data_IF_166215437621
#
_entry.id   IF_166215437621
#
_cell.length_a   1.000
_cell.length_b   1.000
_cell.length_c   1.000
_cell.angle_alpha   90.00
_cell.angle_beta   90.00
_cell.angle_gamma   90.00
#
_symmetry.space_group_name_H-M   'P 1'
#
loop_
_entity.id
_entity.type
_entity.pdbx_description
1 polymer ?
#
# COMPACT_ATOMS: atom_id res chain seq x y z
N UNK A 1 10.36 4.28 22.85
CA UNK A 1 10.31 5.49 21.67
C UNK A 1 11.84 5.13 21.14
N UNK A 2 12.04 5.80 19.65
CA UNK A 2 13.23 5.98 19.45
C UNK A 2 13.89 7.12 19.05
N UNK A 3 14.33 7.55 20.32
CA UNK A 3 15.25 8.68 20.51
C UNK A 3 15.80 9.56 19.48
N UNK A 4 16.49 8.65 18.79
CA UNK A 4 17.16 9.48 17.68
C UNK A 4 16.78 10.06 16.62
N UNK A 5 15.20 9.46 16.22
CA UNK A 5 14.52 10.18 15.36
C UNK A 5 13.83 11.12 15.45
N UNK A 6 13.29 11.11 17.05
CA UNK A 6 12.51 12.56 17.76
C UNK A 6 13.26 13.60 17.28
N UNK A 7 14.58 13.17 18.08
CA UNK A 7 16.24 14.47 17.99
C UNK A 7 16.31 15.41 16.43
N UNK A 8 16.82 14.14 15.84
CA UNK A 8 16.73 14.49 14.55
C UNK A 8 15.59 15.15 13.97
N UNK A 9 14.37 14.71 14.11
CA UNK A 9 13.67 15.26 13.58
C UNK A 9 12.67 16.64 14.42
N UNK A 10 13.32 16.64 15.46
CA UNK A 10 12.73 17.97 16.14
C UNK A 10 13.93 18.95 15.93
N UNK A 11 15.47 19.05 15.66
CA UNK A 11 16.29 19.58 15.41
C UNK A 11 16.00 19.92 13.62
N UNK A 12 15.62 19.23 12.73
CA UNK A 12 15.47 19.70 11.56
C UNK A 12 13.92 20.25 11.74
N UNK A 13 13.09 20.85 12.14
CA UNK A 13 11.31 21.16 11.89
C UNK A 13 11.28 22.13 11.48
N UNK A 14 11.80 23.08 11.66
CA UNK A 14 11.72 24.39 10.68
C UNK A 14 11.81 24.00 9.11
N UNK A 15 12.86 23.45 8.95
CA UNK A 15 13.24 23.01 7.36
C UNK A 15 12.41 22.35 6.95
N UNK A 16 11.92 21.08 7.54
CA UNK A 16 10.76 20.28 7.25
C UNK A 16 9.63 20.04 7.10
N UNK A 17 8.73 21.06 8.01
CA UNK A 17 7.59 21.98 7.91
C UNK A 17 7.71 23.01 6.49
N UNK A 18 8.76 23.52 6.54
CA UNK A 18 9.05 24.44 5.37
C UNK A 18 8.78 23.60 4.29
N UNK A 19 9.53 22.63 3.70
CA UNK A 19 9.68 21.63 3.06
C UNK A 19 8.21 20.85 2.62
N UNK A 20 7.52 20.30 3.83
CA UNK A 20 6.54 19.60 4.09
C UNK A 20 5.42 20.74 2.98
N UNK A 21 5.23 21.87 3.60
CA UNK A 21 4.38 23.17 2.51
C UNK A 21 4.29 23.05 1.41
N UNK A 22 5.61 23.48 0.99
CA UNK A 22 6.24 23.22 0.01
C UNK A 22 5.95 22.21 -1.48
N UNK A 23 6.14 21.27 -0.72
CA UNK A 23 5.97 19.75 -1.44
C UNK A 23 4.50 19.59 -1.48
N UNK A 24 3.33 19.88 -0.74
CA UNK A 24 1.98 19.93 -0.31
C UNK A 24 1.57 20.51 -1.48
N UNK A 25 2.36 21.79 -1.81
CA UNK A 25 1.39 22.90 -2.24
C UNK A 25 2.06 22.67 -4.20
N UNK A 26 3.33 22.25 -4.34
CA UNK A 26 3.66 22.02 -5.71
C UNK A 26 3.11 20.43 -6.58
N UNK A 27 3.38 19.47 -5.96
CA UNK A 27 3.03 18.13 -6.16
C UNK A 27 1.24 18.28 -6.41
N UNK A 28 1.32 18.08 -7.43
CA UNK A 28 0.18 17.39 -8.51
C UNK A 28 -0.83 16.77 -7.70
N UNK A 29 -2.33 17.23 -7.51
CA UNK A 29 -3.11 16.55 -6.70
C UNK A 29 -3.54 15.03 -7.69
N UNK A 30 -3.24 14.08 -7.98
CA UNK A 30 -3.81 13.29 -8.35
C UNK A 30 -5.10 12.74 -7.81
N UNK A 31 -6.10 12.72 -8.67
CA UNK A 31 -7.11 11.52 -8.41
C UNK A 31 -7.48 10.56 -8.21
N UNK A 32 -8.40 9.77 -7.96
CA UNK A 32 -9.04 8.52 -7.81
C UNK A 32 -8.69 7.80 -9.00
N UNK A 33 -8.49 6.30 -9.35
CA UNK A 33 -8.87 6.19 -10.77
C UNK A 33 -10.51 5.73 -10.72
N UNK A 34 -10.80 5.93 -11.47
CA UNK A 34 -11.96 5.67 -12.25
C UNK A 34 -12.70 4.00 -12.71
N UNK A 35 -13.30 3.58 -13.31
CA UNK A 35 -13.88 2.30 -14.09
C UNK A 35 -14.44 1.37 -13.05
N UNK A 36 -14.44 -0.13 -13.48
CA UNK A 36 -14.37 -0.85 -12.67
C UNK A 36 -13.76 -0.84 -11.33
N UNK A 37 -14.26 -1.33 -10.21
CA UNK A 37 -13.58 -1.76 -9.38
C UNK A 37 -13.32 -3.15 -8.70
N UNK A 38 -13.89 -3.74 -10.04
CA UNK A 38 -13.38 -5.31 -9.60
C UNK A 38 -13.50 -5.28 -11.24
N UNK A 39 -12.89 -6.41 -11.38
CA UNK A 39 -12.77 -7.46 -12.85
C UNK A 39 -12.61 -9.02 -12.84
N UNK A 40 -11.81 -9.26 -14.39
CA UNK A 40 -11.20 -10.75 -13.88
C UNK A 40 -10.04 -10.80 -14.92
N UNK A 41 -9.04 -12.01 -14.93
CA UNK A 41 -8.23 -11.95 -16.09
C UNK A 41 -8.47 -14.02 -15.82
N UNK A 42 -8.71 -13.96 -17.63
CA UNK A 42 -9.65 -15.49 -17.63
C UNK A 42 -10.62 -15.88 -17.95
N UNK A 43 -11.14 -16.92 -18.73
CA UNK A 43 -12.75 -17.57 -18.44
C UNK A 43 -13.13 -18.05 -17.49
N UNK A 44 -14.32 -17.82 -17.49
CA UNK A 44 -14.94 -18.91 -16.18
C UNK A 44 -15.34 -18.60 -14.82
N UNK A 45 -15.44 -19.66 -14.37
CA UNK A 45 -15.17 -19.53 -12.86
C UNK A 45 -13.90 -18.98 -12.17
N UNK A 46 -14.00 -18.02 -11.33
CA UNK A 46 -12.40 -17.43 -10.70
C UNK A 46 -11.56 -18.57 -10.33
N UNK A 47 -10.59 -18.95 -10.25
CA UNK A 47 -9.76 -20.10 -9.58
C UNK A 47 -9.20 -19.38 -8.01
N UNK A 48 -9.13 -18.16 -8.38
CA UNK A 48 -8.44 -17.23 -7.41
C UNK A 48 -9.27 -15.70 -7.14
N UNK A 49 -9.49 -15.37 -5.61
CA UNK A 49 -10.08 -14.17 -5.79
C UNK A 49 -9.23 -13.48 -4.91
N UNK A 50 -8.97 -12.23 -5.89
CA UNK A 50 -7.70 -11.24 -5.34
C UNK A 50 -8.52 -10.27 -4.62
N UNK A 51 -8.28 -9.61 -3.20
CA UNK A 51 -9.04 -8.13 -3.10
C UNK A 51 -7.75 -7.52 -2.49
N UNK A 52 -7.53 -6.41 -3.08
CA UNK A 52 -6.77 -5.53 -2.55
C UNK A 52 -7.67 -4.29 -1.63
N UNK A 53 -6.75 -3.78 -0.27
CA UNK A 53 -7.56 -3.01 0.39
C UNK A 53 -6.40 -1.69 0.82
N UNK A 54 -6.72 -0.52 0.70
CA UNK A 54 -5.85 0.52 1.48
C UNK A 54 -6.02 1.67 0.76
N UNK A 55 -4.87 2.69 0.79
CA UNK A 55 -4.82 3.58 0.35
C UNK A 55 -4.79 4.41 -0.72
N UNK A 56 -3.92 5.16 -1.27
CA UNK A 56 -3.83 5.77 -2.60
C UNK A 56 -3.52 4.67 -4.14
N UNK A 57 -2.45 4.00 -3.32
CA UNK A 57 -2.10 2.57 -3.88
C UNK A 57 -3.90 1.68 -4.27
N UNK A 58 -4.33 1.50 -3.63
CA UNK A 58 -5.06 0.45 -3.96
C UNK A 58 -6.70 1.67 -4.95
N UNK A 59 -6.93 2.67 -4.40
CA UNK A 59 -7.25 3.54 -4.94
C UNK A 59 -7.11 3.99 -6.50
N UNK A 60 -5.95 3.04 -6.79
CA UNK A 60 -5.24 3.86 -8.55
C UNK A 60 -5.19 4.74 -8.63
N UNK A 61 -4.50 5.69 -7.74
CA UNK A 61 -4.23 7.13 -7.78
C UNK A 61 -3.07 6.77 -8.65
N UNK A 62 -2.69 7.53 -10.03
CA UNK A 62 -1.36 7.75 -10.75
C UNK A 62 -1.47 6.85 -12.17
N UNK A 63 -3.05 6.42 -11.88
CA UNK A 63 -3.95 5.66 -13.12
C UNK A 63 -4.89 6.38 -13.43
N UNK A 64 -5.41 6.13 -14.66
CA UNK A 64 -7.01 6.55 -15.61
C UNK A 64 -8.27 5.56 -14.70
N UNK A 65 -7.66 4.16 -14.79
CA UNK A 65 -8.81 2.98 -14.60
C UNK A 65 -8.07 2.20 -13.49
N UNK A 66 -9.01 1.12 -13.17
CA UNK A 66 -8.56 0.74 -11.68
C UNK A 66 -8.44 -1.08 -12.46
N UNK A 67 -8.33 -1.31 -14.00
CA UNK A 67 -7.58 -2.00 -14.58
C UNK A 67 -6.32 -1.40 -15.19
N UNK A 68 -5.42 -0.86 -14.46
CA UNK A 68 -4.43 -0.12 -14.25
C UNK A 68 -3.83 -0.34 -13.36
N UNK A 69 -4.39 -0.42 -12.79
CA UNK A 69 -4.05 -0.28 -10.86
C UNK A 69 -3.91 -1.53 -10.35
N UNK A 70 -2.63 -1.64 -9.18
CA UNK A 70 -2.30 -2.87 -8.26
C UNK A 70 -3.44 -4.29 -8.76
N UNK A 71 -4.63 -3.89 -8.38
CA UNK A 71 -5.25 -5.15 -8.06
C UNK A 71 -5.58 -5.73 -9.46
N UNK A 72 -6.00 -5.01 -10.36
CA UNK A 72 -5.56 -5.84 -11.79
C UNK A 72 -4.71 -5.80 -12.38
N UNK A 73 -3.43 -5.89 -12.21
CA UNK A 73 -2.43 -5.72 -12.54
C UNK A 73 -1.83 -6.82 -11.97
N UNK A 74 -2.04 -7.53 -10.86
CA UNK A 74 -1.77 -8.37 -9.82
C UNK A 74 -2.19 -9.59 -10.57
N UNK A 75 -3.79 -9.32 -10.55
CA UNK A 75 -4.33 -10.42 -11.23
C UNK A 75 -3.94 -10.68 -12.53
N UNK A 76 -3.67 -10.34 -13.34
CA UNK A 76 -3.21 -10.23 -15.08
C UNK A 76 -2.03 -11.10 -14.51
N UNK A 77 -0.70 -10.65 -13.57
CA UNK A 77 0.67 -11.45 -13.58
C UNK A 77 0.12 -12.88 -12.89
N UNK A 78 -0.61 -13.09 -12.13
CA UNK A 78 -0.81 -14.54 -11.35
C UNK A 78 -2.30 -15.21 -12.64
N UNK A 79 -2.47 -14.60 -13.38
CA UNK A 79 -3.64 -15.50 -14.50
C UNK A 79 -2.51 -15.83 -15.69
N UNK A 80 -1.39 -14.61 -15.95
CA UNK A 80 -0.27 -15.08 -16.74
C UNK A 80 0.67 -16.34 -16.73
N UNK A 81 1.26 -16.13 -15.53
CA UNK A 81 1.83 -17.10 -14.31
C UNK A 81 1.39 -18.70 -14.29
N UNK A 82 0.12 -18.42 -14.47
CA UNK A 82 -0.44 -19.66 -13.68
C UNK A 82 -1.31 -20.72 -14.39
N UNK A 83 -1.71 -19.84 -15.73
CA UNK A 83 -3.15 -20.26 -16.72
C UNK A 83 -4.27 -20.26 -16.22
N UNK A 84 -4.77 -19.59 -15.22
CA UNK A 84 -5.66 -20.01 -14.21
C UNK A 84 -6.63 -18.62 -14.06
N UNK A 85 -8.02 -18.45 -14.16
CA UNK A 85 -8.42 -17.54 -14.14
C UNK A 85 -8.96 -16.71 -13.09
N UNK A 86 -8.56 -15.53 -12.84
CA UNK A 86 -7.99 -15.00 -11.42
C UNK A 86 -8.88 -13.52 -11.50
N UNK A 87 -9.98 -13.98 -10.48
CA UNK A 87 -10.57 -12.42 -10.42
C UNK A 87 -9.81 -11.24 -9.08
N UNK A 88 -10.32 -9.97 -9.46
CA UNK A 88 -9.85 -9.24 -8.60
C UNK A 88 -11.47 -8.18 -7.73
N UNK A 89 -10.78 -7.35 -6.94
CA UNK A 89 -11.14 -6.16 -6.18
C UNK A 89 -10.94 -5.48 -6.28
N UNK A 90 -11.10 -4.12 -5.89
CA UNK A 90 -9.91 -3.53 -4.91
C UNK A 90 -10.97 -2.46 -4.15
N UNK A 91 -10.71 -2.45 -2.91
CA UNK A 91 -10.97 -1.11 -1.94
C UNK A 91 -9.90 -0.35 -1.33
N UNK A 92 -9.88 0.98 -2.05
CA UNK A 92 -8.91 1.74 -1.59
C UNK A 92 -9.31 2.94 -1.12
N UNK A 93 -9.24 4.10 -0.39
CA UNK A 93 -9.33 5.37 -0.25
C UNK A 93 -8.01 6.40 0.28
N UNK A 94 -8.16 7.36 -1.06
CA UNK A 94 -7.15 7.96 -1.04
C UNK A 94 -6.65 8.99 0.32
N UNK A 95 -5.56 9.43 0.60
CA UNK A 95 -5.52 9.66 2.18
C UNK A 95 -6.09 9.03 3.34
N UNK A 96 -6.12 7.95 3.65
CA UNK A 96 -6.98 7.50 4.55
C UNK A 96 -5.85 6.76 5.83
N UNK A 97 -5.32 7.39 6.60
CA UNK A 97 -4.85 5.95 7.72
C UNK A 97 -5.57 4.93 8.28
N UNK A 98 -4.54 3.83 8.47
CA UNK A 98 -5.34 2.64 8.95
C UNK A 98 -6.09 2.79 9.82
N UNK A 99 -6.18 3.32 10.91
CA UNK A 99 -7.15 3.12 12.06
C UNK A 99 -8.68 4.17 11.47
N UNK A 100 -8.44 4.80 10.49
CA UNK A 100 -10.00 5.49 9.10
C UNK A 100 -10.11 4.07 8.36
N UNK A 101 -9.31 3.09 8.02
CA UNK A 101 -9.59 2.77 7.22
C UNK A 101 -10.10 1.42 8.04
N UNK A 102 -9.99 1.32 9.58
CA UNK A 102 -10.68 -0.23 9.89
C UNK A 102 -11.83 0.27 10.54
N UNK A 103 -12.39 1.66 10.77
CA UNK A 103 -13.67 2.08 10.28
C UNK A 103 -14.71 1.90 9.51
N UNK A 104 -14.30 2.43 7.93
CA UNK A 104 -14.64 2.34 7.14
C UNK A 104 -14.84 0.73 6.67
N UNK A 105 -14.31 -0.08 6.84
CA UNK A 105 -14.58 -1.76 7.11
C UNK A 105 -15.16 -2.52 7.68
N UNK A 106 -15.62 -1.98 9.09
CA UNK A 106 -16.41 -2.37 9.72
C UNK A 106 -17.84 -1.50 9.42
N UNK A 107 -18.22 -1.07 8.00
CA UNK A 107 -19.27 -0.38 7.39
C UNK A 107 -19.32 -0.53 6.03
N UNK A 108 -18.83 -1.47 5.19
CA UNK A 108 -18.50 -1.45 3.72
C UNK A 108 -18.66 -3.75 3.64
N UNK A 109 -19.17 -3.50 2.88
CA UNK A 109 -19.70 -5.46 2.45
C UNK A 109 -18.16 -5.22 1.25
N UNK A 110 -17.40 -5.89 2.03
CA UNK A 110 -16.30 -6.58 0.78
C UNK A 110 -16.49 -7.49 0.07
N UNK A 111 -16.59 -7.91 -0.88
CA UNK A 111 -16.90 -9.50 -1.39
C UNK A 111 -15.71 -10.42 -1.28
N UNK A 112 -16.10 -11.73 -1.31
CA UNK A 112 -15.20 -12.76 -0.95
C UNK A 112 -14.05 -12.62 -1.40
N UNK A 113 -13.17 -13.23 -1.42
CA UNK A 113 -11.66 -13.44 -1.52
C UNK A 113 -10.78 -14.69 -0.96
N UNK A 114 -10.05 -14.57 -2.05
CA UNK A 114 -9.18 -16.21 -1.04
C UNK A 114 -7.94 -15.63 -0.52
N UNK A 115 -7.52 -14.14 -1.74
CA UNK A 115 -6.38 -13.56 -0.64
C UNK A 115 -6.42 -11.91 -0.43
N UNK A 116 -6.21 -11.42 0.87
CA UNK A 116 -6.04 -10.36 0.78
C UNK A 116 -5.29 -9.79 0.91
N UNK A 117 -4.70 -8.32 0.23
CA UNK A 117 -4.09 -7.54 0.19
C UNK A 117 -4.03 -6.44 0.67
N UNK A 118 -2.96 -6.11 1.91
CA UNK A 118 -3.18 -3.97 2.13
C UNK A 118 -2.00 -3.63 2.03
N UNK A 119 -2.19 -2.59 1.45
CA UNK A 119 -1.58 -1.48 0.43
C UNK A 119 -1.36 -0.35 1.55
N UNK A 120 -0.84 -0.09 2.77
CA UNK A 120 -0.99 0.83 3.80
C UNK A 120 0.31 1.41 4.25
N UNK A 121 0.68 2.45 4.84
CA UNK A 121 1.65 3.05 5.60
C UNK A 121 2.60 4.10 5.46
N UNK A 122 2.07 4.56 4.24
CA UNK A 122 2.56 6.29 3.20
C UNK A 122 1.79 6.96 4.72
N UNK A 123 0.68 7.03 4.43
CA UNK A 123 -0.08 8.25 5.08
C UNK A 123 0.14 7.97 6.96
N UNK A 124 0.17 6.98 7.55
CA UNK A 124 0.44 6.80 8.30
C UNK A 124 2.21 7.72 9.10
N UNK A 125 2.85 7.21 8.07
CA UNK A 125 4.22 7.60 7.99
C UNK A 125 4.33 9.00 7.86
N UNK A 126 3.47 9.72 7.18
CA UNK A 126 3.58 11.38 7.39
C UNK A 126 2.94 11.65 7.61
N UNK A 127 1.66 11.02 8.33
CA UNK A 127 0.98 11.08 9.51
C UNK A 127 1.62 11.11 10.60
N UNK A 128 2.76 10.64 11.22
CA UNK A 128 3.55 10.35 12.32
C UNK A 128 2.44 9.40 12.92
N UNK A 129 1.78 8.38 12.93
CA UNK A 129 1.02 7.68 13.63
C UNK A 129 1.55 6.97 14.62
N UNK A 130 2.11 6.49 15.84
CA UNK A 130 3.02 6.40 16.67
C UNK A 130 3.18 4.16 16.42
N UNK A 131 4.07 3.91 16.77
CA UNK A 131 4.22 2.66 16.15
C UNK A 131 3.44 1.43 17.13
N UNK A 132 3.43 1.66 17.94
CA UNK A 132 2.16 0.92 18.98
C UNK A 132 0.88 1.07 18.78
N UNK A 133 0.61 2.28 18.51
CA UNK A 133 -0.75 2.32 17.77
C UNK A 133 -1.02 1.39 16.51
N UNK A 134 -0.07 1.83 15.40
CA UNK A 134 -0.08 1.24 13.98
C UNK A 134 -0.05 -0.16 14.09
N UNK A 135 0.73 -0.90 15.27
CA UNK A 135 0.49 -2.41 15.26
C UNK A 135 -0.64 -2.73 15.82
N UNK A 136 -1.85 -2.11 16.47
CA UNK A 136 -2.71 -2.27 17.42
C UNK A 136 -3.56 -2.39 16.46
N UNK A 137 -3.60 -1.42 15.39
CA UNK A 137 -4.46 -0.81 14.11
C UNK A 137 -4.77 -2.20 13.50
N UNK A 138 -3.35 -2.74 12.96
CA UNK A 138 -2.89 -3.99 12.08
C UNK A 138 -3.69 -5.31 12.74
N UNK A 139 -3.53 -5.45 13.99
CA UNK A 139 -4.00 -6.55 14.54
C UNK A 139 -5.56 -6.33 14.69
N UNK A 140 -6.23 -5.29 15.23
CA UNK A 140 -7.61 -5.00 14.76
C UNK A 140 -8.24 -4.77 13.78
N UNK A 141 -7.49 -4.74 12.74
CA UNK A 141 -7.77 -5.37 11.21
C UNK A 141 -7.75 -6.47 11.02
N UNK A 142 -6.91 -7.69 11.34
CA UNK A 142 -6.90 -9.13 11.30
C UNK A 142 -7.76 -9.41 11.84
N UNK A 143 -8.22 -8.91 12.68
CA UNK A 143 -9.24 -9.12 13.94
C UNK A 143 -10.61 -9.62 13.01
N UNK A 144 -10.91 -7.83 12.72
CA UNK A 144 -12.18 -8.18 12.19
C UNK A 144 -12.27 -8.51 10.66
N UNK A 145 -11.47 -8.98 10.14
CA UNK A 145 -11.13 -9.72 8.61
C UNK A 145 -11.33 -11.31 8.79
N UNK A 146 -11.34 -11.68 9.85
CA UNK A 146 -10.61 -13.23 10.31
C UNK A 146 -11.66 -14.09 10.00
N UNK A 147 -12.92 -13.45 10.18
CA UNK A 147 -14.26 -14.92 9.88
C UNK A 147 -14.40 -14.84 8.61
N UNK A 148 -14.23 -13.78 7.87
CA UNK A 148 -14.79 -13.47 6.31
C UNK A 148 -13.58 -13.75 5.52
N UNK A 149 -12.35 -13.63 6.08
CA UNK A 149 -10.77 -14.15 5.00
C UNK A 149 -9.80 -14.80 6.24
N UNK A 150 -10.30 -16.19 6.15
CA UNK A 150 -9.45 -17.13 7.57
C UNK A 150 -7.87 -16.93 7.09
N UNK A 151 -7.63 -16.72 6.04
CA UNK A 151 -6.25 -16.90 5.50
C UNK A 151 -5.50 -16.07 5.80
N UNK A 152 -3.74 -15.98 6.24
CA UNK A 152 -3.11 -14.32 6.03
C UNK A 152 -3.51 -13.31 5.87
N UNK A 153 -3.29 -12.28 6.41
CA UNK A 153 -3.59 -10.97 5.42
C UNK A 153 -1.96 -10.44 4.55
N UNK A 154 -2.37 -10.33 3.78
CA UNK A 154 -0.89 -9.84 2.68
C UNK A 154 -0.54 -8.59 3.38
N UNK A 155 0.49 -8.30 3.70
CA UNK A 155 1.05 -7.07 3.88
C UNK A 155 1.80 -6.47 3.32
N UNK A 156 1.86 -5.39 2.29
CA UNK A 156 2.44 -5.09 1.01
C UNK A 156 3.51 -4.10 1.94
N UNK A 157 4.76 -4.09 1.41
CA UNK A 157 5.87 -3.49 2.71
C UNK A 157 5.59 -1.80 2.69
N UNK A 158 5.68 -1.35 3.60
CA UNK A 158 5.81 -0.06 3.44
C UNK A 158 6.65 1.29 2.58
N UNK A 159 6.38 1.39 1.12
CA UNK A 159 7.43 1.76 0.07
C UNK A 159 8.51 2.38 0.90
N UNK A 160 9.56 2.45 0.11
CA UNK A 160 11.16 3.42 0.32
C UNK A 160 10.51 4.84 0.29
N UNK A 161 10.23 5.12 1.05
CA UNK A 161 9.34 6.43 0.52
C UNK A 161 10.87 8.30 0.75
N UNK A 162 12.00 7.29 1.29
CA UNK A 162 13.45 8.16 0.67
C UNK A 162 13.70 8.35 -1.16
N UNK A 163 13.16 7.66 -1.56
CA UNK A 163 13.52 7.39 -3.63
C UNK A 163 12.22 8.34 -3.89
N UNK A 164 11.22 8.83 -3.56
CA UNK A 164 10.22 9.78 -4.14
C UNK A 164 10.78 10.68 -4.41
N UNK A 165 10.78 10.90 -5.51
CA UNK A 165 11.07 12.23 -6.26
C UNK A 165 10.10 14.06 -6.16
N UNK A 166 9.48 13.21 -5.66
CA UNK A 166 8.37 14.27 -4.81
C UNK A 166 8.53 15.19 -3.50
N UNK A 167 9.75 14.89 -3.15
CA UNK A 167 10.46 14.84 -2.03
C UNK A 167 11.40 15.31 -1.67
N UNK A 168 12.16 16.53 -1.45
CA UNK A 168 12.99 17.30 -1.40
C UNK A 168 14.05 16.67 0.22
N UNK A 169 15.86 16.35 -0.20
CA UNK A 169 16.59 16.32 0.75
C UNK A 169 16.32 17.64 1.83
N UNK A 170 16.47 17.98 3.66
CA UNK A 170 16.19 16.37 4.46
C UNK A 170 14.93 15.55 4.18
N UNK A 171 14.03 15.97 3.71
CA UNK A 171 12.48 15.64 4.32
C UNK A 171 12.32 13.84 3.61
N UNK A 172 13.08 13.83 2.61
CA UNK A 172 12.58 12.30 2.07
C UNK A 172 13.64 11.56 2.81
N UNK A 173 14.54 11.82 3.31
CA UNK A 173 15.78 10.95 4.19
C UNK A 173 14.82 10.74 5.93
N UNK A 174 14.08 12.04 6.14
CA UNK A 174 12.89 11.91 7.80
C UNK A 174 12.38 10.94 7.17
N UNK A 175 11.61 10.85 6.24
CA UNK A 175 9.89 10.22 6.05
C UNK A 175 10.37 8.79 5.58
N UNK A 176 11.61 8.39 5.01
CA UNK A 176 12.46 7.13 4.57
C UNK A 176 12.49 6.72 5.64
N UNK A 177 13.00 6.98 6.92
CA UNK A 177 13.02 6.60 7.97
C UNK A 177 12.45 6.19 8.38
N UNK A 178 11.28 7.12 8.73
CA UNK A 178 9.81 6.96 9.45
C UNK A 178 9.25 5.90 8.91
N UNK A 179 9.12 5.58 7.34
CA UNK A 179 8.31 4.33 6.86
C UNK A 179 9.16 3.41 7.61
N UNK A 180 10.79 2.75 6.85
CA UNK A 180 11.02 2.08 7.54
C UNK A 180 11.39 1.20 8.87
N UNK A 181 10.86 2.26 10.15
CA UNK A 181 10.24 1.94 11.33
C UNK A 181 8.79 1.35 11.26
N UNK A 182 7.76 2.00 10.56
CA UNK A 182 6.43 0.97 10.38
C UNK A 182 6.71 0.13 9.55
N UNK A 183 7.33 -0.02 8.45
CA UNK A 183 7.76 -2.05 7.71
C UNK A 183 8.28 -2.32 8.84
N UNK A 184 9.00 -2.50 9.52
CA UNK A 184 9.80 -3.27 10.70
C UNK A 184 8.71 -3.78 11.49
N UNK A 185 7.02 -2.76 11.86
CA UNK A 185 5.96 -3.70 12.09
C UNK A 185 5.59 -4.71 11.56
N UNK A 186 5.45 -4.55 10.09
CA UNK A 186 4.58 -5.49 9.28
C UNK A 186 5.72 -6.85 9.21
N UNK A 187 7.10 -6.19 9.11
CA UNK A 187 8.04 -7.48 9.30
C UNK A 187 8.05 -8.40 10.67
N UNK A 188 7.48 -7.50 11.63
CA UNK A 188 7.64 -8.50 13.03
C UNK A 188 6.43 -9.09 12.96
N UNK A 189 5.37 -8.59 12.65
CA UNK A 189 3.75 -9.50 12.64
C UNK A 189 3.88 -10.52 11.97
N UNK A 190 4.08 -10.48 10.49
CA UNK A 190 4.13 -12.08 9.71
C UNK A 190 5.41 -12.72 10.49
N UNK A 191 6.68 -12.52 11.07
CA UNK A 191 7.19 -13.57 11.40
C UNK A 191 6.58 -14.25 12.93
N UNK A 192 6.47 -13.30 13.81
CA UNK A 192 5.46 -14.06 15.18
C UNK A 192 4.06 -14.61 15.30
N UNK A 193 2.97 -14.13 13.95
CA UNK A 193 1.87 -14.61 13.58
C UNK A 193 1.76 -15.04 12.26
N UNK A 194 2.38 -15.62 11.50
CA UNK A 194 2.50 -16.47 10.54
C UNK A 194 1.02 -16.96 9.83
N UNK A 195 0.30 -17.43 10.54
CA UNK A 195 -1.19 -17.83 10.37
C UNK A 195 -1.92 -16.25 10.41
N UNK A 196 -1.72 -15.28 10.89
CA UNK A 196 -2.41 -14.25 10.31
C UNK A 196 -1.79 -13.34 9.49
N UNK A 197 -0.51 -13.08 9.28
CA UNK A 197 -0.18 -11.74 8.19
C UNK A 197 0.90 -12.44 7.79
N UNK A 198 1.41 -12.25 5.80
CA UNK A 198 2.21 -12.65 5.68
C UNK A 198 2.97 -11.11 5.05
N UNK A 199 4.49 -10.92 4.93
CA UNK A 199 5.12 -9.97 4.28
C UNK A 199 5.04 -9.95 2.76
N UNK A 200 5.06 -9.05 1.98
CA UNK A 200 5.26 -8.65 1.01
C UNK A 200 6.15 -7.60 0.69
N UNK A 201 7.14 -7.86 -0.01
CA UNK A 201 8.27 -6.92 -0.26
C UNK A 201 7.99 -6.24 -1.39
N UNK A 202 7.89 -5.05 -1.47
CA UNK A 202 7.54 -3.92 -2.71
C UNK A 202 8.86 -3.39 -3.40
N UNK A 203 9.10 -3.68 -4.19
CA UNK A 203 10.11 -3.54 -5.02
C UNK A 203 10.45 -2.22 -4.95
N UNK A 204 12.26 -1.47 -5.24
CA UNK A 204 12.35 -0.82 -5.45
C UNK A 204 12.51 0.12 -6.86
N UNK A 205 10.83 1.33 -6.66
CA UNK A 205 11.55 1.59 -8.27
C UNK A 205 11.96 2.71 -8.10
N UNK A 206 13.34 2.04 -8.92
CA UNK A 206 14.38 3.27 -8.79
C UNK A 206 14.18 4.10 -10.03
N UNK A 207 13.97 3.70 -11.19
CA UNK A 207 13.35 4.11 -12.26
C UNK A 207 12.16 5.13 -12.01
N UNK A 208 12.48 6.41 -12.53
CA UNK A 208 11.28 7.24 -12.47
C UNK A 208 10.45 7.27 -13.19
N UNK A 209 10.86 6.69 -14.65
CA UNK A 209 9.71 6.47 -15.52
C UNK A 209 8.12 5.16 -15.11
N UNK A 210 8.59 5.13 -13.92
CA UNK A 210 7.25 4.14 -13.12
C UNK A 210 6.89 4.87 -12.43
N UNK A 211 7.51 6.46 -11.52
CA UNK A 211 6.36 7.14 -11.27
C UNK A 211 5.02 8.07 -12.05
N UNK A 212 3.85 8.49 -11.42
CA UNK A 212 3.27 8.87 -12.21
C UNK A 212 3.59 10.62 -12.30
N UNK A 213 3.15 11.13 -12.88
CA UNK A 213 3.35 12.39 -12.84
C UNK A 213 3.65 13.52 -11.52
N UNK A 214 3.25 13.35 -10.58
CA UNK A 214 3.46 13.47 -9.86
C UNK A 214 4.82 13.59 -8.75
N UNK A 215 5.27 12.17 -9.42
CA UNK A 215 6.59 11.63 -8.61
C UNK A 215 6.59 11.06 -7.25
N UNK A 216 5.44 10.57 -7.13
CA UNK A 216 5.30 10.06 -5.80
C UNK A 216 4.66 8.82 -5.68
N UNK A 217 3.24 8.55 -6.58
CA UNK A 217 2.52 7.74 -6.97
C UNK A 217 2.93 6.60 -7.84
N UNK A 218 2.67 5.36 -8.28
CA UNK A 218 2.96 4.32 -8.86
C UNK A 218 2.53 5.19 -10.26
N UNK A 219 2.89 4.96 -11.72
CA UNK A 219 1.98 5.09 -12.80
C UNK A 219 1.94 3.60 -12.99
N UNK A 220 1.48 3.35 -14.20
CA UNK A 220 0.44 2.25 -15.14
C UNK A 220 1.47 1.01 -14.95
N UNK A 221 2.95 1.43 -15.75
CA UNK A 221 4.20 0.85 -15.69
C UNK A 221 4.62 0.29 -14.41
N UNK A 222 4.56 1.50 -13.23
CA UNK A 222 4.80 1.57 -11.78
C UNK A 222 3.88 0.02 -11.45
N UNK A 223 2.82 0.40 -11.11
CA UNK A 223 1.69 -0.74 -10.72
C UNK A 223 2.09 -2.29 -11.72
N UNK A 224 2.63 -2.31 -12.76
CA UNK A 224 3.02 -3.49 -13.50
C UNK A 224 4.34 -3.77 -12.92
N UNK A 225 5.43 -3.31 -12.62
CA UNK A 225 6.61 -3.77 -11.99
C UNK A 225 6.27 -4.32 -10.35
N UNK A 226 5.23 -3.50 -9.91
CA UNK A 226 5.18 -4.17 -8.27
C UNK A 226 4.45 -5.35 -8.13
N UNK A 227 3.19 -5.36 -9.38
CA UNK A 227 2.54 -6.55 -9.54
C UNK A 227 2.99 -7.89 -9.77
N UNK A 228 3.85 -7.90 -10.73
CA UNK A 228 5.00 -8.57 -10.92
C UNK A 228 6.09 -9.36 -10.17
N UNK A 229 6.51 -8.62 -9.28
CA UNK A 229 7.26 -8.77 -8.05
C UNK A 229 6.38 -9.72 -7.10
N UNK A 230 5.29 -8.98 -6.88
CA UNK A 230 4.62 -9.70 -5.54
C UNK A 230 3.75 -11.07 -6.33
N UNK A 231 3.63 -11.09 -8.01
CA UNK A 231 2.84 -12.43 -7.93
C UNK A 231 4.17 -13.61 -7.84
N UNK A 232 5.49 -13.48 -7.86
CA UNK A 232 6.13 -14.13 -7.62
C UNK A 232 6.22 -14.78 -6.20
N UNK A 233 5.22 -14.44 -5.22
CA UNK A 233 5.85 -14.31 -3.46
C UNK A 233 3.91 -14.96 -3.47
N UNK A 234 3.24 -14.74 -3.90
CA UNK A 234 1.75 -14.82 -3.72
C UNK A 234 1.62 -16.05 -4.23
N UNK A 235 1.30 -17.21 -3.09
CA UNK A 235 0.86 -19.09 -3.52
C UNK A 235 -0.31 -19.31 -4.43
#
# INVERSE_FOLDING_TARGET
>A
MHLPFWLTTALLSPVLLYQGKRTRKNTPRLPEAGGAISGQHGDGCPHLRLLVIGESTAAGVGVSNHEQGLASQLALGLHERRGKTISWHTFGVNGIRLGQLNRKLASVELPQADVVLLSMGVNDTTGLTPRYRFRRQLLALRTGLAQRYPESLCLLSVPPMHLFTALPAPLRQIIGWRARQLNRVYEQLARHAPGDFQYLSYPALTDTSLLASDGYHPGESGYRAIAEALAESIR
#
